data_IF_214571120367
#
_entry.id   IF_214571120367
#
_cell.length_a   1.000
_cell.length_b   1.000
_cell.length_c   1.000
_cell.angle_alpha   90.00
_cell.angle_beta   90.00
_cell.angle_gamma   90.00
#
_symmetry.space_group_name_H-M   'P 1'
#
loop_
_entity.id
_entity.type
_entity.pdbx_description
1 polymer ?
#
# COMPACT_ATOMS: atom_id res chain seq x y z
N UNK A 1 -36.45 29.36 -1.40
CA UNK A 1 -34.96 28.69 -2.13
C UNK A 1 -34.27 27.92 -0.75
N UNK A 2 -34.45 26.67 -0.51
CA UNK A 2 -33.78 25.87 0.43
C UNK A 2 -32.15 26.03 0.48
N UNK A 3 -31.41 27.11 1.13
CA UNK A 3 -30.11 26.89 0.87
C UNK A 3 -29.13 25.56 1.18
N UNK A 4 -28.92 24.93 -0.39
CA UNK A 4 -28.57 23.27 -0.22
C UNK A 4 -27.00 23.61 0.54
N UNK A 5 -26.83 23.82 1.75
CA UNK A 5 -25.81 23.64 2.73
C UNK A 5 -24.95 22.43 2.25
N UNK A 6 -23.78 22.87 1.07
CA UNK A 6 -22.66 21.89 0.66
C UNK A 6 -22.13 21.59 1.80
N UNK A 7 -21.89 19.93 2.33
CA UNK A 7 -21.07 19.76 2.85
C UNK A 7 -19.92 19.44 3.50
N UNK A 8 -18.73 19.83 3.87
CA UNK A 8 -17.49 20.16 3.73
C UNK A 8 -16.83 18.45 3.75
N UNK A 9 -16.03 18.34 2.02
CA UNK A 9 -15.88 17.13 1.91
C UNK A 9 -14.30 17.16 2.13
N UNK A 10 -13.47 18.78 2.68
CA UNK A 10 -12.09 18.54 3.06
C UNK A 10 -12.15 18.63 4.65
N UNK A 11 -12.24 17.33 5.45
CA UNK A 11 -12.41 17.28 6.85
C UNK A 11 -10.95 16.52 7.15
N UNK A 12 -10.58 16.92 8.41
CA UNK A 12 -9.43 16.21 8.86
C UNK A 12 -9.41 14.67 8.63
N UNK A 13 -10.68 13.96 9.04
CA UNK A 13 -10.60 12.52 8.20
C UNK A 13 -10.30 12.56 7.13
N UNK A 14 -11.01 12.82 6.27
CA UNK A 14 -10.79 12.24 4.99
C UNK A 14 -9.46 12.91 4.23
N UNK A 15 -8.78 14.07 5.38
CA UNK A 15 -7.49 14.10 4.61
C UNK A 15 -6.37 13.38 5.10
N UNK A 16 -6.65 12.85 6.14
CA UNK A 16 -5.44 11.64 7.13
C UNK A 16 -5.96 10.27 5.96
N UNK A 17 -7.37 9.78 5.58
CA UNK A 17 -7.05 8.62 4.74
C UNK A 17 -6.92 9.09 3.72
N UNK A 18 -6.89 10.06 3.16
CA UNK A 18 -6.00 10.58 1.44
C UNK A 18 -5.06 10.53 1.52
N UNK A 19 -3.87 11.02 3.17
CA UNK A 19 -2.48 11.21 3.12
C UNK A 19 -2.04 9.58 3.80
N UNK A 20 -2.95 8.84 4.03
CA UNK A 20 -2.48 7.67 4.16
C UNK A 20 -2.49 6.52 3.03
N UNK A 21 -4.11 6.75 2.29
CA UNK A 21 -3.95 5.88 0.71
C UNK A 21 -2.63 6.63 0.04
N UNK A 22 -2.09 8.17 0.43
CA UNK A 22 -0.57 8.21 -0.58
C UNK A 22 0.23 7.16 -0.05
N UNK A 23 0.60 7.54 0.92
CA UNK A 23 2.20 6.92 1.85
C UNK A 23 1.83 5.42 1.43
N UNK A 24 0.68 4.38 1.58
CA UNK A 24 0.47 3.36 1.12
C UNK A 24 1.15 2.84 -0.11
N UNK A 25 0.47 3.52 -1.43
CA UNK A 25 0.88 3.42 -2.32
C UNK A 25 2.46 3.74 -2.86
N UNK A 26 2.67 4.56 -2.43
CA UNK A 26 3.88 5.13 -2.68
C UNK A 26 4.63 4.37 -1.75
N UNK A 27 5.20 3.75 -0.36
CA UNK A 27 5.72 2.86 -0.43
C UNK A 27 5.57 1.34 -1.16
N UNK A 28 4.61 1.01 -1.87
CA UNK A 28 4.18 0.56 -2.88
C UNK A 28 5.16 0.35 -4.21
N UNK A 29 4.93 1.49 -4.74
CA UNK A 29 5.20 2.01 -5.77
C UNK A 29 7.01 2.02 -5.92
N UNK A 30 7.08 2.71 -4.51
CA UNK A 30 8.86 2.86 -4.07
C UNK A 30 9.75 1.36 -4.34
N UNK A 31 8.91 0.90 -3.68
CA UNK A 31 9.46 -0.83 -4.25
C UNK A 31 9.53 -1.71 -5.53
N UNK A 32 8.93 -1.57 -6.36
CA UNK A 32 8.28 -1.84 -7.34
C UNK A 32 9.63 -2.00 -8.40
N UNK A 33 9.95 -0.84 -8.69
CA UNK A 33 11.08 -0.91 -10.08
C UNK A 33 12.90 -1.55 -8.92
N UNK A 34 13.10 -1.47 -7.42
CA UNK A 34 14.04 -1.61 -7.35
C UNK A 34 14.43 -3.17 -6.64
N UNK A 35 12.78 -3.73 -6.27
CA UNK A 35 12.92 -5.31 -5.81
C UNK A 35 13.59 -6.54 -6.55
N UNK A 36 13.26 -6.62 -8.32
CA UNK A 36 13.94 -7.44 -9.29
C UNK A 36 15.24 -7.28 -9.31
N UNK A 37 16.03 -5.93 -8.83
CA UNK A 37 17.33 -5.18 -8.86
C UNK A 37 17.76 -6.14 -7.77
N UNK A 38 16.93 -5.82 -6.71
CA UNK A 38 18.13 -6.27 -5.20
C UNK A 38 17.67 -7.57 -5.36
N UNK A 39 16.76 -8.26 -5.59
CA UNK A 39 16.66 -10.07 -5.75
C UNK A 39 17.51 -10.69 -6.46
N UNK A 40 17.97 -9.93 -8.12
CA UNK A 40 19.24 -10.35 -8.66
C UNK A 40 20.40 -10.01 -7.93
N UNK A 41 20.73 -9.08 -7.43
CA UNK A 41 22.40 -8.79 -6.71
C UNK A 41 22.12 -9.38 -5.54
N UNK A 42 21.50 -8.94 -4.62
CA UNK A 42 21.58 -9.85 -3.21
C UNK A 42 21.92 -11.60 -3.01
N UNK A 43 21.15 -11.95 -4.09
CA UNK A 43 20.78 -13.37 -4.17
C UNK A 43 20.32 -13.94 -5.14
N UNK A 44 21.48 -13.80 -6.59
CA UNK A 44 21.73 -14.13 -7.95
C UNK A 44 20.41 -14.58 -8.19
N UNK A 45 19.11 -14.25 -8.18
CA UNK A 45 17.96 -14.39 -8.51
C UNK A 45 17.55 -14.46 -9.83
N UNK A 46 17.33 -15.22 -10.53
CA UNK A 46 16.84 -15.57 -11.97
C UNK A 46 16.36 -14.46 -12.25
N UNK A 47 15.51 -13.66 -13.16
CA UNK A 47 14.61 -12.87 -13.66
C UNK A 47 13.27 -13.65 -13.70
N UNK A 48 12.69 -15.36 -13.54
CA UNK A 48 12.49 -16.06 -13.54
C UNK A 48 11.47 -15.98 -12.20
N UNK A 49 12.44 -16.54 -11.11
CA UNK A 49 12.44 -16.18 -9.63
C UNK A 49 11.97 -15.09 -9.13
N UNK A 50 12.61 -14.26 -9.69
CA UNK A 50 12.44 -12.76 -9.05
C UNK A 50 10.72 -12.44 -9.40
N UNK A 51 10.60 -12.84 -10.77
CA UNK A 51 9.29 -12.61 -11.53
C UNK A 51 7.94 -13.46 -10.33
N UNK A 52 8.29 -14.57 -9.99
CA UNK A 52 7.45 -15.47 -8.92
C UNK A 52 7.24 -14.65 -7.64
N UNK A 53 8.76 -14.46 -7.49
CA UNK A 53 8.64 -14.07 -5.46
C UNK A 53 7.67 -12.91 -5.84
N UNK A 54 7.67 -11.85 -6.74
CA UNK A 54 6.74 -10.81 -6.97
C UNK A 54 5.62 -10.80 -7.14
N UNK A 55 5.27 -11.92 -7.77
CA UNK A 55 4.10 -12.04 -7.87
C UNK A 55 3.20 -12.74 -6.87
N UNK A 56 4.02 -13.25 -6.12
CA UNK A 56 3.40 -14.05 -4.59
C UNK A 56 2.40 -12.65 -4.15
N UNK A 57 2.80 -11.75 -4.30
CA UNK A 57 2.55 -10.50 -3.56
C UNK A 57 1.21 -10.24 -3.86
N UNK A 58 0.77 -10.19 -5.22
CA UNK A 58 -0.27 -9.49 -5.82
C UNK A 58 -1.35 -10.92 -5.78
N UNK A 59 -0.93 -12.24 -5.84
CA UNK A 59 -1.72 -12.82 -5.64
C UNK A 59 -2.46 -13.26 -4.48
N UNK A 60 -1.68 -13.34 -3.20
CA UNK A 60 -1.62 -13.04 -1.68
C UNK A 60 -2.82 -11.55 -1.62
N UNK A 61 -2.44 -10.69 -2.24
CA UNK A 61 -3.37 -9.30 -1.54
C UNK A 61 -4.45 -9.45 -2.55
N UNK A 62 -4.72 -10.79 -3.70
CA UNK A 62 -5.79 -10.50 -4.74
C UNK A 62 -6.86 -11.81 -3.27
N UNK A 63 -6.31 -12.89 -2.76
CA UNK A 63 -6.84 -13.65 -2.41
C UNK A 63 -7.64 -13.53 -1.04
N UNK A 64 -7.12 -12.30 -0.05
CA UNK A 64 -7.65 -12.07 1.34
C UNK A 64 -8.70 -11.19 0.53
N UNK A 65 -8.64 -10.46 -0.20
CA UNK A 65 -9.88 -9.47 -0.87
C UNK A 65 -11.24 -10.47 0.05
N UNK A 66 -11.84 -11.03 -0.23
CA UNK A 66 -12.90 -11.72 0.05
C UNK A 66 -12.95 -11.52 1.76
N UNK A 67 -12.33 -12.39 2.72
CA UNK A 67 -11.64 -12.09 4.03
C UNK A 67 -11.38 -10.64 4.39
N UNK A 68 -11.07 -9.97 3.87
CA UNK A 68 -10.78 -8.62 4.25
C UNK A 68 -12.15 -8.00 4.05
N UNK A 69 -12.83 -7.59 3.32
CA UNK A 69 -14.46 -7.67 3.10
C UNK A 69 -15.26 -8.08 4.48
N UNK A 70 -15.29 -9.32 4.71
CA UNK A 70 -15.64 -9.74 6.22
C UNK A 70 -15.27 -8.68 7.47
N UNK A 71 -13.91 -8.64 7.45
CA UNK A 71 -13.23 -8.45 8.69
C UNK A 71 -13.83 -6.91 9.02
N UNK A 72 -13.66 -5.81 7.95
CA UNK A 72 -14.24 -4.49 7.85
C UNK A 72 -15.98 -4.16 8.05
N UNK A 73 -16.53 -5.16 8.02
CA UNK A 73 -17.96 -5.21 7.97
C UNK A 73 -17.85 -5.75 9.04
N UNK A 74 -17.55 -6.60 9.95
CA UNK A 74 -17.59 -7.29 11.69
C UNK A 74 -16.56 -6.66 12.78
N UNK A 75 -15.55 -6.02 11.86
CA UNK A 75 -14.51 -5.62 13.41
C UNK A 75 -14.53 -3.63 13.01
N UNK A 76 -14.51 -3.31 14.11
CA UNK A 76 -14.22 -1.87 14.40
C UNK A 76 -13.43 -0.72 12.99
N UNK A 77 -13.80 -0.59 12.02
CA UNK A 77 -13.02 -0.05 11.04
C UNK A 77 -11.85 1.13 11.15
N UNK A 78 -11.78 1.48 12.27
CA UNK A 78 -10.65 2.32 12.78
C UNK A 78 -9.77 1.61 13.54
N UNK A 79 -10.22 0.29 14.07
CA UNK A 79 -9.02 -0.38 14.82
C UNK A 79 -8.24 -0.88 13.81
N UNK A 80 -9.18 -1.62 13.32
CA UNK A 80 -8.75 -2.53 12.08
C UNK A 80 -7.89 -2.09 11.43
N UNK A 81 -7.97 -0.55 10.58
CA UNK A 81 -7.17 0.19 9.93
C UNK A 81 -5.94 0.15 10.42
N UNK A 82 -5.53 0.64 11.76
CA UNK A 82 -4.33 1.18 12.07
C UNK A 82 -3.74 -0.17 12.62
N UNK A 83 -4.21 -1.32 12.99
CA UNK A 83 -3.85 -2.75 12.55
C UNK A 83 -3.32 -2.97 11.25
N UNK A 84 -4.00 -2.93 10.31
CA UNK A 84 -3.56 -2.89 8.71
C UNK A 84 -2.21 -2.82 8.69
N UNK A 85 -2.27 -1.07 8.71
CA UNK A 85 -1.18 0.18 8.51
C UNK A 85 0.41 -0.68 9.65
N UNK A 86 0.24 -1.22 10.44
CA UNK A 86 1.18 -1.49 11.77
C UNK A 86 1.78 -2.90 10.62
N UNK A 87 0.72 -3.48 10.81
CA UNK A 87 1.25 -4.89 9.81
C UNK A 87 2.12 -4.60 8.62
N UNK A 88 1.46 -3.44 7.90
CA UNK A 88 1.85 -3.50 6.32
C UNK A 88 3.39 -2.73 6.70
N UNK A 89 3.59 -1.89 7.66
CA UNK A 89 4.73 -1.48 7.98
C UNK A 89 5.94 -2.32 8.54
N UNK A 90 5.12 -3.09 9.32
CA UNK A 90 6.81 -4.05 9.92
C UNK A 90 7.05 -5.06 8.80
N UNK A 91 6.05 -5.20 8.37
CA UNK A 91 7.26 -6.09 6.77
C UNK A 91 8.45 -5.28 5.93
N UNK A 92 8.40 -4.01 5.92
CA UNK A 92 9.66 -3.45 5.90
C UNK A 92 10.60 -3.70 6.22
N UNK A 93 10.68 -3.68 7.88
CA UNK A 93 11.49 -4.18 8.59
C UNK A 93 12.21 -6.02 8.35
N UNK A 94 11.13 -6.70 8.12
CA UNK A 94 11.53 -7.85 7.65
C UNK A 94 12.35 -7.72 6.51
N UNK A 95 12.00 -6.87 5.38
CA UNK A 95 13.15 -7.32 4.41
C UNK A 95 14.62 -6.95 4.82
N UNK A 96 14.81 -6.43 5.39
CA UNK A 96 16.11 -5.80 5.68
C UNK A 96 16.68 -7.15 7.20
N UNK A 97 15.82 -8.11 7.47
CA UNK A 97 16.14 -9.28 8.14
C UNK A 97 16.01 -10.70 7.15
N UNK A 98 15.58 -10.23 5.78
CA UNK A 98 15.77 -11.57 4.91
C UNK A 98 16.95 -11.74 4.02
N UNK A 99 17.64 -13.01 5.25
CA UNK A 99 19.00 -13.77 4.58
C UNK A 99 18.74 -14.59 3.96
N UNK A 100 17.77 -14.72 3.41
CA UNK A 100 17.50 -15.81 2.49
C UNK A 100 16.49 -15.52 1.51
N UNK A 101 16.44 -15.95 0.18
CA UNK A 101 15.69 -15.59 -0.73
C UNK A 101 14.02 -16.70 -0.48
N UNK A 102 13.91 -17.66 0.57
CA UNK A 102 13.28 -18.40 0.24
C UNK A 102 11.77 -17.72 2.20
N UNK A 103 13.22 -17.02 2.28
CA UNK A 103 12.33 -16.22 3.68
C UNK A 103 12.34 -14.80 3.27
N UNK A 104 12.79 -14.28 2.30
CA UNK A 104 12.21 -12.56 1.29
C UNK A 104 10.77 -12.92 0.92
N UNK A 105 10.77 -14.46 -0.38
CA UNK A 105 9.32 -14.96 -0.68
C UNK A 105 8.61 -14.96 0.58
N UNK A 106 8.41 -15.71 1.63
CA UNK A 106 7.45 -15.66 2.49
C UNK A 106 6.87 -14.27 3.18
N UNK A 107 8.37 -13.46 2.84
CA UNK A 107 7.96 -12.23 3.82
C UNK A 107 7.07 -11.42 2.94
N UNK A 108 7.08 -11.38 1.34
CA UNK A 108 6.92 -10.77 0.30
C UNK A 108 5.16 -11.33 0.00
N UNK A 109 4.97 -12.31 0.34
CA UNK A 109 3.99 -13.07 0.18
C UNK A 109 2.83 -12.24 1.58
N UNK A 110 3.35 -12.49 2.28
CA UNK A 110 3.23 -12.09 4.09
C UNK A 110 2.52 -10.67 3.97
N UNK A 111 3.56 -9.95 3.02
CA UNK A 111 3.43 -8.73 2.66
C UNK A 111 2.24 -8.10 1.68
N UNK A 112 1.83 -9.08 0.87
CA UNK A 112 1.09 -8.86 0.22
C UNK A 112 -0.49 -9.07 0.67
N UNK A 113 -0.80 -9.81 1.83
CA UNK A 113 -1.96 -10.31 2.61
C UNK A 113 -2.16 -8.69 3.35
N UNK A 114 -1.26 -8.41 4.30
CA UNK A 114 -1.36 -6.97 4.96
C UNK A 114 -1.63 -5.98 3.78
N UNK A 115 -1.14 -5.65 2.50
CA UNK A 115 -1.76 -4.99 1.44
C UNK A 115 -2.87 -5.19 0.97
N UNK A 116 -3.56 -6.20 0.99
CA UNK A 116 -4.83 -6.26 0.43
C UNK A 116 -5.75 -5.90 1.38
N UNK A 117 -5.52 -6.63 2.71
CA UNK A 117 -6.47 -5.95 3.89
C UNK A 117 -6.09 -4.89 3.77
N UNK A 118 -5.10 -3.76 3.62
CA UNK A 118 -4.77 -2.51 4.52
C UNK A 118 -5.85 -1.79 3.00
N UNK A 119 -5.69 -2.01 1.82
CA UNK A 119 -6.44 -1.82 0.92
C UNK A 119 -7.94 -1.58 0.95
N UNK A 120 -8.23 -2.77 1.28
CA UNK A 120 -9.86 -2.43 1.50
C UNK A 120 -10.38 -1.81 2.42
N UNK A 121 -9.36 -2.41 3.76
CA UNK A 121 -10.19 -1.55 4.90
C UNK A 121 -9.75 0.36 4.58
N UNK A 122 -8.73 0.40 4.05
CA UNK A 122 -8.73 2.19 3.82
C UNK A 122 -10.01 2.57 2.78
N UNK A 123 -9.95 1.76 2.02
CA UNK A 123 -11.24 2.82 0.63
C UNK A 123 -12.36 2.29 1.89
N UNK A 124 -13.01 1.37 2.26
CA UNK A 124 -14.23 1.67 2.91
C UNK A 124 -14.02 2.44 4.11
N UNK A 125 -12.84 3.03 4.65
CA UNK A 125 -12.91 3.99 5.76
C UNK A 125 -12.84 5.64 5.05
N UNK A 126 -12.43 5.40 4.03
CA UNK A 126 -12.35 6.58 2.96
C UNK A 126 -13.74 6.97 2.65
N UNK A 127 -14.76 5.98 2.07
CA UNK A 127 -15.85 6.02 1.48
C UNK A 127 -17.20 7.01 3.07
N UNK A 128 -16.83 6.00 4.20
CA UNK A 128 -17.34 6.22 5.62
C UNK A 128 -16.79 8.42 5.63
N UNK A 129 -16.11 8.57 5.83
CA UNK A 129 -15.63 9.79 6.08
C UNK A 129 -16.33 11.04 4.96
N UNK A 130 -16.68 10.29 3.86
CA UNK A 130 -16.87 11.26 2.83
C UNK A 130 -18.39 11.77 3.00
N UNK A 131 -18.78 13.14 2.67
CA UNK A 131 -20.48 12.88 2.75
C UNK A 131 -21.21 12.65 1.65
N UNK A 132 -21.99 12.08 1.74
CA UNK A 132 -22.94 11.44 0.95
C UNK A 132 -23.55 11.94 -0.77
N UNK A 133 -23.55 13.44 -0.37
CA UNK A 133 -23.49 14.31 -1.16
C UNK A 133 -22.47 14.52 -1.96
N UNK A 134 -21.24 14.41 -1.56
CA UNK A 134 -20.47 14.69 -2.04
C UNK A 134 -19.31 13.32 -2.78
N UNK A 135 -19.76 12.11 -2.41
CA UNK A 135 -19.02 11.12 -2.60
C UNK A 135 -18.08 10.79 -3.72
N UNK A 136 -19.26 11.46 -4.94
CA UNK A 136 -18.21 10.96 -6.10
C UNK A 136 -16.60 12.02 -6.13
N UNK A 137 -17.15 13.26 -5.54
CA UNK A 137 -15.81 14.42 -6.23
C UNK A 137 -14.78 13.88 -5.00
N UNK A 138 -15.53 13.06 -4.01
CA UNK A 138 -14.50 12.37 -3.19
C UNK A 138 -13.48 11.32 -3.54
N UNK A 139 -13.96 10.28 -4.26
CA UNK A 139 -13.33 9.35 -4.65
C UNK A 139 -12.80 9.82 -5.85
N UNK A 140 -13.19 10.71 -6.23
CA UNK A 140 -11.83 11.93 -7.40
C UNK A 140 -11.03 11.77 -6.67
N UNK A 141 -10.79 12.85 -5.80
CA UNK A 141 -9.32 12.80 -4.76
C UNK A 141 -8.79 11.82 -4.33
N UNK A 142 -9.56 10.73 -3.95
CA UNK A 142 -8.83 9.87 -2.97
C UNK A 142 -7.99 8.84 -4.14
N UNK A 143 -8.37 8.94 -5.53
CA UNK A 143 -8.42 8.39 -6.56
C UNK A 143 -6.51 8.90 -7.20
N UNK A 144 -6.61 10.69 -6.90
CA UNK A 144 -5.52 11.27 -7.10
C UNK A 144 -4.28 11.33 -6.47
N UNK A 145 -4.69 10.59 -5.08
CA UNK A 145 -3.33 10.66 -4.17
C UNK A 145 -2.38 9.03 -4.42
N UNK A 146 -3.82 8.11 -4.98
CA UNK A 146 -2.72 6.56 -5.66
C UNK A 146 -2.39 7.22 -6.70
N UNK A 147 -2.59 8.08 -8.03
CA UNK A 147 -1.87 8.44 -9.07
C UNK A 147 -0.65 8.95 -9.10
N UNK A 148 -0.61 10.05 -7.83
CA UNK A 148 0.58 10.82 -7.52
C UNK A 148 1.54 9.78 -6.89
N UNK A 149 1.07 9.16 -6.28
CA UNK A 149 2.17 7.89 -5.37
C UNK A 149 3.20 7.47 -6.75
N UNK A 150 2.20 6.84 -7.54
CA UNK A 150 2.70 5.76 -8.67
C UNK A 150 2.83 6.95 -9.82
N UNK A 151 3.12 7.92 -9.43
CA UNK A 151 4.59 8.58 -10.50
C UNK A 151 5.36 9.18 -9.62
N UNK A 152 5.49 9.17 -8.44
CA UNK A 152 6.35 9.81 -7.43
C UNK A 152 7.39 8.60 -6.95
N UNK A 153 6.73 7.59 -6.54
CA UNK A 153 7.19 6.60 -6.19
C UNK A 153 8.24 6.13 -6.90
N UNK A 154 8.32 5.33 -8.07
CA UNK A 154 9.40 4.88 -8.61
C UNK A 154 10.54 5.72 -9.55
N UNK A 155 9.96 7.01 -9.80
CA UNK A 155 11.00 7.86 -10.03
C UNK A 155 12.02 7.97 -8.52
N UNK A 156 11.46 8.31 -7.63
CA UNK A 156 12.41 8.41 -6.27
C UNK A 156 13.15 7.09 -5.99
N UNK A 157 12.74 5.59 -6.03
CA UNK A 157 13.03 4.92 -5.71
C UNK A 157 14.42 4.97 -6.64
N UNK A 158 14.99 5.02 -7.90
CA UNK A 158 15.60 4.74 -8.76
C UNK A 158 16.43 6.06 -8.42
N UNK A 159 16.30 7.10 -8.21
CA UNK A 159 17.36 8.21 -7.69
C UNK A 159 17.92 8.05 -6.11
N UNK A 160 16.72 7.20 -5.39
CA UNK A 160 17.81 6.82 -4.18
C UNK A 160 18.88 5.71 -4.39
N UNK A 161 18.23 4.64 -5.42
CA UNK A 161 19.06 3.87 -5.62
C UNK A 161 20.72 4.39 -6.50
N UNK A 162 20.28 5.18 -7.01
CA UNK A 162 21.63 5.92 -7.89
C UNK A 162 22.28 6.51 -7.45
N UNK A 163 21.82 7.06 -6.81
CA UNK A 163 22.65 7.92 -5.63
C UNK A 163 23.32 7.76 -4.24
N UNK A 164 22.94 6.23 -3.68
CA UNK A 164 23.41 5.52 -2.34
C UNK A 164 23.80 4.46 -2.86
N UNK A 165 24.04 3.67 -4.37
CA UNK A 165 23.84 1.88 -4.23
C UNK A 165 23.94 1.40 -3.16
N UNK A 166 22.87 1.75 -2.02
CA UNK A 166 22.30 0.38 -1.06
C UNK A 166 20.71 0.36 -1.08
N UNK A 167 20.62 -0.26 -0.97
CA UNK A 167 19.22 -0.45 -0.75
C UNK A 167 18.52 -0.36 0.57
N UNK A 168 19.07 -0.70 1.52
CA UNK A 168 18.22 -0.78 2.75
C UNK A 168 17.82 0.95 3.21
N UNK A 169 18.40 1.85 2.32
CA UNK A 169 17.49 3.63 2.36
C UNK A 169 16.01 3.17 1.61
N UNK A 170 15.82 2.03 1.28
CA UNK A 170 14.48 2.02 0.48
C UNK A 170 13.58 1.07 0.96
N UNK A 171 14.51 0.11 1.89
CA UNK A 171 13.32 -0.56 2.61
C UNK A 171 13.28 0.36 4.14
#
# INVERSE_FOLDING_TARGET
>A
MEKVVREKLWTHSFCAVAAGNFLLFFAFYLLLPVLPMYLSEAFAASRSTAGFILSSYTITALMIRPFAGYMVDTFPRKKLLLICYFTFLLFFGGYLLAGTLLLFAIIRAGHGIAFGLLTVSNSTVAIDVMPSSRRGEGIGYYGVSNNLAMSVGPTLSLYIHDSFANFDYIF
#
